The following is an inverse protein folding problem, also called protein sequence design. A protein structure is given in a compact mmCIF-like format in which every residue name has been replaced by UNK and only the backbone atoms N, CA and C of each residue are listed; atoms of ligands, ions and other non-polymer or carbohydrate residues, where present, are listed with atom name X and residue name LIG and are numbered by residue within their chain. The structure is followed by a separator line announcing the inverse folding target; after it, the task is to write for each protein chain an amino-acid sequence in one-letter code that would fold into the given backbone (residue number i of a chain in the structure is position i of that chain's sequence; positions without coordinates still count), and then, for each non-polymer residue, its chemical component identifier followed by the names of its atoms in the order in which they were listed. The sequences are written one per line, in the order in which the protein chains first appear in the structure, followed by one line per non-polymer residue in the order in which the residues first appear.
data_IF_251662828029
#
_entry.id   IF_251662828029
#
_cell.length_a   1.000
_cell.length_b   1.000
_cell.length_c   1.000
_cell.angle_alpha   90.00
_cell.angle_beta   90.00
_cell.angle_gamma   90.00
#
_symmetry.space_group_name_H-M   'P 1'
#
loop_
_entity.id
_entity.type
_entity.pdbx_description
1 polymer ?
#
# COMPACT_ATOMS: atom_id res chain seq x y z
N UNK A 1 17.07 6.66 -9.35
CA UNK A 1 17.24 7.77 -8.37
C UNK A 1 17.02 7.25 -6.92
N UNK A 2 17.35 8.30 -5.79
CA UNK A 2 17.85 8.16 -4.76
C UNK A 2 16.66 8.55 -4.06
N UNK A 3 15.32 7.43 -3.33
CA UNK A 3 14.43 8.17 -2.86
C UNK A 3 14.25 7.53 -1.50
N UNK A 4 14.17 8.48 -1.09
CA UNK A 4 13.57 8.61 0.94
C UNK A 4 11.77 8.87 1.18
N UNK A 5 11.92 7.52 2.38
CA UNK A 5 10.36 7.85 2.23
C UNK A 5 10.65 8.26 4.34
N UNK A 6 9.66 8.74 4.70
CA UNK A 6 8.92 8.82 5.90
C UNK A 6 8.43 7.36 6.32
N UNK A 7 8.40 6.78 7.26
CA UNK A 7 7.89 5.61 7.74
C UNK A 7 6.21 6.40 8.72
N UNK A 8 6.20 6.94 9.78
CA UNK A 8 5.23 6.64 10.53
C UNK A 8 3.57 7.80 9.55
N UNK A 9 2.77 7.31 9.15
CA UNK A 9 1.91 7.62 8.15
C UNK A 9 2.18 8.24 6.92
N UNK A 10 3.57 7.47 6.93
CA UNK A 10 3.90 7.63 5.29
C UNK A 10 3.58 5.94 4.76
N UNK A 11 4.42 5.41 5.66
CA UNK A 11 4.49 3.94 5.01
C UNK A 11 3.39 3.28 6.35
N UNK A 12 3.60 3.48 7.54
CA UNK A 12 2.56 2.70 8.43
C UNK A 12 1.56 3.78 8.22
N UNK A 13 0.12 3.14 8.00
CA UNK A 13 -1.14 3.64 8.40
C UNK A 13 -1.38 3.22 9.67
N UNK A 14 -2.01 4.29 10.57
CA UNK A 14 -2.23 3.98 12.17
C UNK A 14 -3.54 4.32 11.87
N UNK A 15 -4.28 4.69 10.50
CA UNK A 15 -5.36 5.23 10.87
C UNK A 15 -6.86 4.46 11.82
N UNK A 16 -6.79 3.04 11.74
CA UNK A 16 -7.44 2.27 12.61
C UNK A 16 -6.27 1.29 13.88
N UNK A 17 -5.31 1.60 14.11
CA UNK A 17 -4.83 0.72 14.97
C UNK A 17 -5.29 2.09 16.26
N UNK A 18 -5.33 3.57 16.06
CA UNK A 18 -5.39 3.93 17.56
C UNK A 18 -6.84 3.72 18.19
N UNK A 19 -8.03 4.25 17.40
CA UNK A 19 -9.26 3.33 18.04
C UNK A 19 -8.83 2.17 18.47
N UNK A 20 -8.77 1.38 18.00
CA UNK A 20 -8.33 0.19 18.62
C UNK A 20 -7.48 0.08 19.80
N UNK A 21 -6.32 0.96 20.43
CA UNK A 21 -5.68 1.01 20.87
C UNK A 21 -6.19 1.28 22.16
N UNK A 22 -7.21 2.46 21.86
CA UNK A 22 -7.87 3.05 22.67
C UNK A 22 -8.78 2.61 23.26
N UNK A 23 -9.40 1.92 23.12
CA UNK A 23 -10.70 0.53 22.97
C UNK A 23 -9.90 -0.21 24.21
N UNK A 24 -8.70 -0.60 24.04
CA UNK A 24 -7.87 -1.47 24.44
C UNK A 24 -7.70 -1.05 25.92
N UNK A 25 -7.14 0.44 26.22
CA UNK A 25 -6.96 1.00 27.33
C UNK A 25 -8.53 0.99 28.43
N UNK A 26 -9.33 0.96 27.71
CA UNK A 26 -10.93 1.05 28.41
C UNK A 26 -11.43 3.13 28.17
N UNK A 27 -10.77 3.24 26.81
CA UNK A 27 -11.64 4.50 26.48
C UNK A 27 -12.49 4.16 25.63
N UNK A 28 -13.93 4.62 26.08
CA UNK A 28 -14.81 4.94 25.34
C UNK A 28 -14.88 5.71 24.38
N UNK A 29 -14.69 5.07 22.70
CA UNK A 29 -14.97 5.70 21.72
C UNK A 29 -15.62 4.71 20.61
N UNK A 30 -16.61 5.82 19.92
CA UNK A 30 -16.96 5.34 18.34
C UNK A 30 -16.26 5.39 17.23
N UNK A 31 -15.02 6.15 17.55
CA UNK A 31 -14.41 7.18 16.34
C UNK A 31 -13.50 5.50 15.66
N UNK A 32 -13.39 5.86 14.26
CA UNK A 32 -12.74 4.96 13.21
C UNK A 32 -11.86 5.08 12.57
N UNK A 33 -11.27 6.62 13.02
CA UNK A 33 -10.11 6.69 12.60
C UNK A 33 -8.88 7.89 13.61
N UNK A 34 -7.94 8.24 13.68
CA UNK A 34 -6.77 8.97 14.16
C UNK A 34 -7.47 9.89 14.23
N UNK A 35 -7.76 10.54 13.53
CA UNK A 35 -7.84 11.85 14.18
C UNK A 35 -8.64 12.39 14.45
N UNK A 36 -10.13 11.81 14.02
CA UNK A 36 -11.56 11.55 14.88
C UNK A 36 -10.95 11.47 16.17
N UNK A 37 -10.80 10.24 16.84
CA UNK A 37 -9.91 10.00 18.32
C UNK A 37 -9.32 10.96 18.86
N UNK A 38 -8.30 11.63 18.41
CA UNK A 38 -7.86 12.92 18.97
C UNK A 38 -8.28 13.87 19.14
N UNK A 39 -9.16 14.41 18.43
CA UNK A 39 -9.98 15.19 18.78
C UNK A 39 -11.30 15.37 19.92
N UNK A 40 -11.64 13.43 19.70
CA UNK A 40 -12.53 13.53 20.90
C UNK A 40 -11.66 13.50 22.23
N UNK A 41 -10.65 12.88 22.75
CA UNK A 41 -9.98 12.38 23.51
C UNK A 41 -9.29 13.87 24.29
N UNK A 42 -9.15 14.78 23.62
CA UNK A 42 -8.41 16.31 23.85
C UNK A 42 -9.77 16.94 24.01
N UNK A 43 -11.00 16.91 23.91
CA UNK A 43 -12.35 17.33 24.58
C UNK A 43 -12.42 16.86 26.04
N UNK A 44 -12.15 15.61 26.19
CA UNK A 44 -11.58 15.22 27.79
C UNK A 44 -11.03 16.28 28.92
N UNK A 45 -11.52 15.67 30.31
CA UNK A 45 -10.64 16.21 31.30
C UNK A 45 -9.33 15.43 31.01
N UNK A 46 -8.06 15.60 30.96
CA UNK A 46 -6.74 15.25 30.89
C UNK A 46 -6.26 14.52 29.54
N UNK A 47 -7.12 14.97 28.43
CA UNK A 47 -7.03 14.70 27.24
C UNK A 47 -5.66 14.42 26.52
N UNK A 48 -4.75 15.48 26.84
CA UNK A 48 -3.22 15.74 26.80
C UNK A 48 -2.55 14.14 27.17
N UNK A 49 -3.06 14.11 27.98
CA UNK A 49 -2.51 12.64 28.66
C UNK A 49 -3.04 11.30 27.90
N UNK A 50 -4.38 11.53 28.07
CA UNK A 50 -4.95 9.96 27.14
C UNK A 50 -4.95 10.06 26.00
N UNK A 51 -4.36 11.08 25.36
CA UNK A 51 -3.76 11.01 23.73
C UNK A 51 -2.26 10.52 23.88
N UNK A 52 -1.67 11.09 24.48
CA UNK A 52 -0.09 10.85 25.03
C UNK A 52 0.12 8.92 25.31
N UNK A 53 -0.88 8.64 25.62
CA UNK A 53 -0.95 7.34 26.33
C UNK A 53 -1.00 6.06 25.28
N UNK A 54 -2.36 6.72 24.60
CA UNK A 54 -2.55 6.00 23.53
C UNK A 54 -1.66 5.84 22.38
N UNK A 55 -0.73 7.42 22.04
CA UNK A 55 0.24 7.30 20.70
C UNK A 55 1.91 6.70 21.33
N UNK A 56 2.16 6.86 22.52
CA UNK A 56 3.17 5.94 22.90
C UNK A 56 2.97 4.25 22.92
N UNK A 57 2.03 3.63 23.17
CA UNK A 57 1.14 1.81 22.95
C UNK A 57 1.47 1.85 21.45
N UNK A 58 0.33 2.72 20.67
CA UNK A 58 0.19 2.38 19.22
C UNK A 58 1.97 2.28 18.74
N UNK A 59 2.68 3.22 18.93
CA UNK A 59 4.31 3.36 17.71
C UNK A 59 4.70 2.62 18.39
N UNK A 60 4.63 1.83 19.34
CA UNK A 60 5.49 0.68 20.28
C UNK A 60 4.83 -0.65 20.37
N UNK A 61 4.39 -1.01 21.28
CA UNK A 61 3.57 -1.88 21.84
C UNK A 61 2.98 -2.58 20.74
N UNK A 62 1.93 -1.78 20.32
CA UNK A 62 0.77 -2.06 19.15
C UNK A 62 1.20 -1.63 17.99
N UNK A 63 2.31 -1.76 17.24
CA UNK A 63 2.59 -1.33 15.55
C UNK A 63 1.93 -2.38 14.76
N UNK A 64 1.89 -3.57 15.66
CA UNK A 64 1.36 -4.67 14.71
C UNK A 64 0.29 -4.10 14.20
N UNK A 65 -0.69 -3.13 14.86
CA UNK A 65 -2.32 -2.93 14.63
C UNK A 65 -2.28 -2.03 13.16
N UNK A 66 -0.97 -1.34 12.70
CA UNK A 66 -0.39 -0.57 11.63
C UNK A 66 -1.23 -1.56 10.54
N UNK A 67 -1.67 -0.95 9.47
CA UNK A 67 -1.58 -1.32 8.25
C UNK A 67 -0.26 -0.99 7.61
N UNK A 68 0.19 -1.12 6.04
CA UNK A 68 0.71 -0.36 5.34
C UNK A 68 -0.12 0.34 4.59
N UNK A 69 0.37 1.88 4.22
CA UNK A 69 -0.52 3.08 3.72
C UNK A 69 -0.53 1.97 2.32
N UNK A 70 -2.07 2.03 1.50
CA UNK A 70 -1.98 1.33 0.49
C UNK A 70 -1.40 1.84 -0.59
N UNK A 71 -1.26 1.18 -1.50
CA UNK A 71 0.13 1.13 -2.98
C UNK A 71 1.59 1.25 -2.17
N UNK A 72 2.13 1.28 -0.97
CA UNK A 72 3.62 1.46 -1.22
C UNK A 72 4.18 0.25 -1.44
N UNK A 73 3.71 -0.80 -0.93
CA UNK A 73 4.05 -2.25 -2.20
C UNK A 73 4.51 -1.73 -3.35
N UNK A 74 3.37 -1.58 -4.16
CA UNK A 74 3.12 -1.34 -5.82
C UNK A 74 4.46 0.00 -6.16
N UNK A 75 4.46 0.84 -5.17
CA UNK A 75 5.60 2.06 -5.50
C UNK A 75 7.23 1.41 -5.26
N UNK A 76 6.89 0.75 -4.28
CA UNK A 76 8.32 -0.25 -4.43
C UNK A 76 9.05 -0.99 -5.13
N UNK A 77 7.93 -1.50 -5.32
CA UNK A 77 8.02 -2.84 -6.36
C UNK A 77 8.36 -1.88 -8.21
N UNK A 78 7.61 -0.95 -7.91
CA UNK A 78 8.32 -0.08 -9.61
C UNK A 78 9.71 0.78 -9.45
N UNK A 79 9.84 1.11 -7.99
CA UNK A 79 11.19 1.81 -7.98
C UNK A 79 12.12 1.03 -7.93
N UNK A 80 12.10 -0.27 -7.31
CA UNK A 80 13.28 -1.13 -7.37
C UNK A 80 13.46 -2.13 -8.78
N UNK A 81 12.68 -2.12 -9.36
CA UNK A 81 12.51 -2.83 -10.79
C UNK A 81 12.97 -2.21 -11.91
N UNK A 82 12.78 -0.42 -11.73
CA UNK A 82 13.47 0.59 -12.36
C UNK A 82 15.04 1.11 -11.96
N UNK A 83 15.65 -0.15 -11.07
CA UNK A 83 16.82 0.60 -10.66
C UNK A 83 16.94 1.62 -9.39
N UNK A 84 16.25 2.03 -9.16
CA UNK A 84 16.03 3.01 -8.05
C UNK A 84 16.63 2.58 -6.31
N UNK A 85 17.15 3.03 -5.75
CA UNK A 85 17.33 3.17 -4.72
C UNK A 85 16.22 3.53 -3.89
N UNK A 86 16.30 2.80 -2.64
CA UNK A 86 14.88 3.29 -1.76
C UNK A 86 15.11 3.40 -0.76
N UNK A 87 15.28 4.28 0.58
CA UNK A 87 15.85 4.25 1.87
C UNK A 87 14.74 4.76 2.99
N UNK A 88 14.79 4.82 4.27
CA UNK A 88 13.84 4.80 4.84
C UNK A 88 14.12 5.85 5.75
N UNK A 89 13.87 6.71 6.08
CA UNK A 89 14.53 7.82 6.92
C UNK A 89 13.28 8.75 7.67
N UNK A 90 13.73 8.42 9.48
CA UNK A 90 12.08 8.72 9.86
C UNK A 90 12.86 8.85 11.33
N UNK A 91 12.13 10.19 12.10
CA UNK A 91 12.24 10.30 13.26
C UNK A 91 11.49 9.53 14.03
N UNK A 92 12.56 9.24 14.87
CA UNK A 92 12.13 8.21 15.81
C UNK A 92 13.11 7.77 17.14
N UNK A 93 12.18 8.29 18.32
CA UNK A 93 12.65 8.44 19.88
C UNK A 93 13.39 6.73 19.75
N UNK A 94 14.37 6.40 20.85
CA UNK A 94 14.49 5.45 21.10
C UNK A 94 13.63 4.54 22.06
N UNK A 95 12.64 5.38 22.79
CA UNK A 95 11.29 4.86 23.59
C UNK A 95 10.41 5.67 23.54
N UNK A 96 9.47 5.32 23.78
CA UNK A 96 8.09 5.88 23.93
C UNK A 96 7.86 6.75 25.30
N UNK A 97 6.66 7.83 24.77
CA UNK A 97 6.19 8.77 25.66
C UNK A 97 5.20 7.41 26.91
N UNK A 98 5.60 7.51 28.24
CA UNK A 98 4.26 6.97 28.72
C UNK A 98 4.15 5.08 28.68
N UNK A 99 4.85 4.62 28.09
CA UNK A 99 5.20 3.38 27.98
C UNK A 99 6.25 2.58 29.21
N UNK A 100 5.24 2.29 30.08
CA UNK A 100 5.80 1.17 30.98
C UNK A 100 6.60 -0.01 30.76
N UNK A 101 6.41 -0.57 29.68
CA UNK A 101 7.21 -1.65 28.95
C UNK A 101 8.41 -1.12 28.30
N UNK A 102 8.80 -0.09 28.02
CA UNK A 102 10.02 0.61 27.59
C UNK A 102 10.05 0.11 26.31
N UNK A 103 9.09 -0.29 25.54
CA UNK A 103 9.17 -1.11 23.86
C UNK A 103 10.45 -0.02 23.29
N UNK A 104 11.22 -0.20 22.94
CA UNK A 104 12.17 0.20 21.69
C UNK A 104 11.44 0.58 20.45
N UNK A 105 11.32 1.51 20.31
CA UNK A 105 10.36 2.02 19.27
C UNK A 105 11.25 1.83 17.58
N UNK A 106 12.55 2.22 17.86
CA UNK A 106 13.55 1.77 16.66
C UNK A 106 13.36 0.29 16.32
N UNK A 107 13.43 -0.29 17.20
CA UNK A 107 12.96 -1.72 16.91
C UNK A 107 11.91 -2.48 16.86
N UNK A 108 11.02 -2.21 17.18
CA UNK A 108 9.71 -2.31 16.71
C UNK A 108 9.05 -1.80 15.07
N UNK A 109 9.69 -1.00 14.91
CA UNK A 109 9.41 -0.22 13.56
C UNK A 109 9.97 -1.28 12.34
N UNK A 110 11.60 -1.47 13.07
CA UNK A 110 12.34 -2.54 12.31
C UNK A 110 11.68 -3.65 12.01
N UNK A 111 10.96 -4.17 12.87
CA UNK A 111 10.29 -5.58 13.41
C UNK A 111 8.85 -5.89 12.50
N UNK A 112 8.96 -4.74 12.48
CA UNK A 112 7.29 -4.39 11.58
C UNK A 112 7.57 -4.49 10.12
N UNK A 113 8.50 -3.83 9.74
CA UNK A 113 8.94 -3.60 8.52
C UNK A 113 9.14 -5.12 7.73
N UNK A 114 9.60 -5.68 8.36
CA UNK A 114 10.91 -6.93 7.93
C UNK A 114 9.24 -7.74 8.03
N UNK A 115 7.96 -7.73 9.09
CA UNK A 115 7.02 -8.70 9.26
C UNK A 115 6.20 -8.23 7.96
N UNK A 116 5.83 -7.10 7.48
CA UNK A 116 5.22 -6.54 6.49
C UNK A 116 5.87 -6.74 5.08
N UNK A 117 6.87 -7.80 5.09
CA UNK A 117 7.99 -8.20 3.59
C UNK A 117 8.19 -6.67 2.89
N UNK A 118 8.24 -5.60 3.79
CA UNK A 118 8.76 -4.36 2.57
C UNK A 118 10.40 -3.89 3.09
N UNK A 119 10.72 -4.80 4.16
CA UNK A 119 11.97 -4.50 4.38
C UNK A 119 12.48 -6.05 4.17
N UNK A 120 13.93 -6.36 3.82
CA UNK A 120 14.06 -7.55 3.78
C UNK A 120 15.32 -8.21 2.39
N UNK A 121 15.91 -9.20 2.38
CA UNK A 121 17.16 -9.49 1.33
C UNK A 121 16.69 -9.85 0.03
N UNK A 122 15.16 -9.99 -0.58
CA UNK A 122 14.97 -9.79 -2.14
C UNK A 122 15.38 -8.60 -2.61
N UNK A 123 15.75 -8.98 -4.07
CA UNK A 123 15.46 -7.93 -5.17
C UNK A 123 13.90 -6.78 -4.84
N UNK A 124 13.05 -7.31 -4.19
CA UNK A 124 11.99 -6.44 -4.50
C UNK A 124 11.80 -5.94 -3.01
N UNK A 125 12.62 -5.94 -1.94
CA UNK A 125 12.71 -5.12 -0.86
C UNK A 125 13.76 -4.90 -0.60
N UNK A 126 13.43 -3.42 0.42
CA UNK A 126 14.63 -2.22 0.56
C UNK A 126 15.08 -3.24 1.74
N UNK A 127 16.74 -2.79 1.33
CA UNK A 127 17.53 -3.63 2.11
C UNK A 127 17.48 -2.86 3.62
N UNK A 128 17.53 -3.93 4.49
CA UNK A 128 17.73 -3.40 6.09
C UNK A 128 18.76 -2.28 5.93
N UNK A 129 19.90 -2.09 5.51
CA UNK A 129 20.86 -1.15 5.70
C UNK A 129 20.89 0.32 5.14
N UNK A 130 19.50 0.22 4.09
CA UNK A 130 18.83 1.71 3.79
C UNK A 130 17.65 2.27 5.01
N UNK A 131 17.67 1.49 6.00
CA UNK A 131 16.76 2.21 6.87
C UNK A 131 17.20 2.91 8.35
N UNK A 132 17.13 4.02 8.31
CA UNK A 132 17.75 5.08 9.06
C UNK A 132 16.84 5.89 10.20
N UNK A 133 16.74 5.68 11.39
CA UNK A 133 16.29 6.34 12.38
C UNK A 133 17.00 7.44 12.81
N UNK A 134 16.30 8.56 13.24
CA UNK A 134 17.03 10.11 13.90
C UNK A 134 16.17 10.00 15.35
N UNK A 135 16.95 11.06 16.00
CA UNK A 135 16.60 11.10 17.11
C UNK A 135 15.61 12.56 17.32
N UNK A 136 15.99 13.06 16.27
CA UNK A 136 15.31 14.47 16.24
C UNK A 136 15.19 14.63 15.12
N UNK A 137 14.30 15.94 14.67
CA UNK A 137 13.81 16.37 13.05
C UNK A 137 15.27 16.80 12.31
N UNK A 138 15.98 17.41 13.16
CA UNK A 138 16.84 17.86 12.34
C UNK A 138 18.35 16.97 12.02
N UNK A 139 18.40 16.07 12.56
CA UNK A 139 19.07 15.09 12.63
C UNK A 139 18.75 14.10 11.68
N UNK A 140 17.17 13.91 11.14
CA UNK A 140 16.30 13.18 9.90
C UNK A 140 16.97 14.34 8.72
N UNK A 141 16.92 15.37 8.92
CA UNK A 141 16.96 16.39 7.88
C UNK A 141 18.20 16.38 7.21
N UNK A 142 19.53 16.19 8.27
CA UNK A 142 20.82 15.73 8.28
C UNK A 142 21.06 14.57 7.40
N UNK A 143 20.42 13.45 7.65
CA UNK A 143 20.43 12.46 7.12
C UNK A 143 19.95 12.27 6.10
N UNK A 144 18.60 12.94 5.40
CA UNK A 144 18.24 13.29 4.22
C UNK A 144 19.33 13.95 3.24
N UNK A 145 20.05 14.92 3.84
CA UNK A 145 21.14 15.45 3.21
C UNK A 145 22.18 14.54 2.92
N UNK A 146 23.04 13.60 3.81
CA UNK A 146 23.84 13.23 4.27
C UNK A 146 23.57 11.94 2.85
N UNK A 147 22.57 11.21 2.97
CA UNK A 147 21.82 9.89 1.98
C UNK A 147 21.78 10.43 0.19
N UNK A 148 21.75 12.11 0.34
CA UNK A 148 22.01 12.78 -0.82
C UNK A 148 20.57 12.28 -1.67
N UNK A 149 19.41 12.33 -1.27
CA UNK A 149 18.02 11.86 -2.08
C UNK A 149 17.80 12.64 -3.00
N UNK A 150 17.72 12.20 -4.21
CA UNK A 150 16.69 13.22 -5.11
C UNK A 150 15.65 13.32 -4.70
N UNK A 151 14.56 12.71 -4.39
CA UNK A 151 13.26 12.55 -4.01
C UNK A 151 13.36 12.27 -2.32
N UNK A 152 12.37 12.78 -1.61
CA UNK A 152 11.87 12.67 -0.07
C UNK A 152 10.18 13.15 -0.11
N UNK A 153 10.03 11.71 0.69
CA UNK A 153 8.55 11.71 0.74
C UNK A 153 7.93 11.67 2.00
N UNK A 154 7.52 12.85 2.75
CA UNK A 154 7.01 12.31 4.26
C UNK A 154 5.00 13.40 4.25
N UNK A 155 4.59 12.69 5.54
CA UNK A 155 3.51 13.55 5.29
C UNK A 155 3.56 14.37 6.68
N UNK A 156 4.36 15.03 7.02
CA UNK A 156 4.60 16.71 8.09
C UNK A 156 5.26 17.57 7.08
N UNK A 157 4.55 18.51 6.87
CA UNK A 157 4.88 19.49 6.52
C UNK A 157 6.42 20.43 7.16
N UNK A 158 6.11 20.63 8.35
CA UNK A 158 7.57 21.13 8.90
C UNK A 158 8.46 20.60 8.56
N UNK A 159 8.72 19.22 8.46
CA UNK A 159 10.10 18.82 7.87
C UNK A 159 10.26 19.31 6.11
N UNK A 160 9.61 19.14 5.59
CA UNK A 160 9.80 19.80 4.14
C UNK A 160 10.13 21.15 4.44
N UNK A 161 9.47 21.50 4.81
CA UNK A 161 9.40 23.45 5.22
C UNK A 161 10.98 23.99 5.93
N UNK A 162 11.50 23.17 6.77
CA UNK A 162 13.00 23.62 7.08
C UNK A 162 13.91 23.87 6.58
N UNK A 163 13.86 25.26 6.98
CA UNK A 163 15.21 26.17 5.81
C UNK A 163 16.65 25.30 5.88
N UNK A 164 16.65 24.05 6.41
CA UNK A 164 18.02 23.10 6.80
C UNK A 164 17.77 21.88 5.59
N UNK A 165 16.43 22.11 4.90
CA UNK A 165 15.97 20.83 3.88
C UNK A 165 17.08 21.01 2.99
N UNK A 166 17.77 19.67 2.01
CA UNK A 166 17.83 20.17 0.97
C UNK A 166 17.50 20.90 0.01
N UNK A 167 18.44 21.37 -0.91
CA UNK A 167 17.79 22.33 -1.68
C UNK A 167 17.41 21.76 -2.95
N UNK A 168 18.41 20.55 -2.94
CA UNK A 168 18.40 19.50 -4.59
C UNK A 168 17.60 18.46 -4.63
N UNK A 169 16.77 18.62 -3.36
CA UNK A 169 16.18 16.99 -3.30
C UNK A 169 14.40 17.09 -3.28
N UNK A 170 13.91 16.84 -4.10
CA UNK A 170 12.11 17.25 -4.42
C UNK A 170 11.57 16.90 -3.54
N UNK A 171 10.42 17.80 -3.03
CA UNK A 171 9.83 17.71 -1.79
C UNK A 171 8.22 17.18 -1.91
N UNK A 172 7.81 15.92 -1.75
CA UNK A 172 6.61 15.24 -1.83
C UNK A 172 5.65 15.66 -0.60
N UNK A 173 4.76 15.88 -0.16
CA UNK A 173 4.22 16.15 1.22
C UNK A 173 2.98 14.86 0.83
N UNK A 174 2.95 13.75 1.67
CA UNK A 174 2.12 12.60 1.16
C UNK A 174 0.52 12.74 2.11
N UNK A 175 -0.14 12.59 1.56
CA UNK A 175 -1.48 12.22 2.46
C UNK A 175 -2.33 13.88 1.87
N UNK A 176 -3.20 14.08 2.76
CA UNK A 176 -4.04 15.02 2.49
C UNK A 176 -3.84 16.54 3.02
N UNK A 177 -2.78 16.57 3.28
CA UNK A 177 -2.19 18.03 3.44
C UNK A 177 -2.32 18.90 2.42
N UNK A 178 -2.80 20.19 2.62
CA UNK A 178 -2.79 21.51 1.75
C UNK A 178 -1.20 22.55 2.08
N UNK A 179 -0.63 22.36 1.05
CA UNK A 179 0.19 23.53 1.49
C UNK A 179 0.52 24.70 0.53
N UNK A 180 0.71 25.65 0.99
CA UNK A 180 1.07 26.71 0.22
C UNK A 180 2.22 27.09 -0.71
N UNK A 181 3.25 26.52 0.03
CA UNK A 181 4.97 26.99 -0.91
C UNK A 181 4.59 25.69 -2.34
N UNK A 182 4.75 26.21 -3.24
CA UNK A 182 4.44 26.11 -4.36
C UNK A 182 6.04 25.19 -5.34
N UNK A 183 7.31 24.97 -4.46
CA UNK A 183 8.10 23.79 -4.11
C UNK A 183 8.06 22.74 -3.71
N UNK A 184 6.70 22.76 -3.04
CA UNK A 184 6.42 20.99 -2.55
C UNK A 184 5.20 20.74 -3.50
N UNK A 185 5.45 19.24 -3.68
CA UNK A 185 4.26 19.02 -4.61
C UNK A 185 3.35 17.93 -3.62
N UNK A 186 1.91 17.94 -3.66
CA UNK A 186 1.42 17.13 -2.77
C UNK A 186 0.90 16.31 -3.49
N UNK A 187 1.05 15.09 -2.64
CA UNK A 187 0.36 13.70 -3.29
C UNK A 187 -0.41 12.97 -2.39
N UNK A 188 -1.49 12.45 -2.85
CA UNK A 188 -2.41 11.88 -2.19
C UNK A 188 -3.02 10.15 -1.80
N UNK A 189 -1.74 9.44 -3.00
CA UNK A 189 -1.58 8.12 -2.84
C UNK A 189 -0.16 7.92 -3.76
N UNK A 190 0.48 6.46 -2.93
CA UNK A 190 1.56 6.47 -3.18
C UNK A 190 1.29 5.52 -4.77
N UNK A 191 0.22 5.14 -5.62
CA UNK A 191 -0.02 5.24 -7.10
C UNK A 191 0.25 6.51 -7.80
N UNK A 192 -0.30 8.11 -7.13
CA UNK A 192 -0.05 9.06 -7.64
C UNK A 192 1.37 9.27 -7.09
N UNK A 193 2.23 8.99 -6.44
CA UNK A 193 4.15 9.54 -6.27
C UNK A 193 4.37 8.25 -7.11
N UNK A 194 4.00 7.61 -7.59
CA UNK A 194 5.23 6.42 -8.13
C UNK A 194 4.60 6.86 -10.10
N UNK A 195 3.28 7.33 -10.24
CA UNK A 195 2.96 7.88 -11.70
C UNK A 195 3.95 9.39 -12.20
N UNK A 196 4.03 9.96 -11.38
CA UNK A 196 4.95 11.43 -10.94
C UNK A 196 6.37 10.95 -11.14
N UNK A 197 6.94 10.22 -10.77
CA UNK A 197 7.82 9.37 -10.55
C UNK A 197 8.42 8.43 -11.65
N UNK A 198 7.74 7.64 -12.05
CA UNK A 198 8.06 6.30 -12.93
C UNK A 198 7.22 6.88 -14.26
N UNK A 199 5.85 7.49 -14.54
CA UNK A 199 5.05 7.31 -15.73
C UNK A 199 3.97 6.32 -15.07
N UNK A 200 3.16 5.45 -16.02
CA UNK A 200 2.01 5.11 -16.01
C UNK A 200 2.72 3.25 -15.61
N UNK A 201 1.90 2.67 -14.68
CA UNK A 201 2.81 0.77 -14.77
C UNK A 201 2.64 0.35 -16.02
N UNK A 202 4.13 -0.31 -16.21
CA UNK A 202 4.15 -0.88 -17.63
C UNK A 202 4.44 -2.67 -17.45
N UNK A 203 4.23 -2.36 -18.35
CA UNK A 203 4.88 -4.39 -18.32
C UNK A 203 5.91 -4.88 -17.80
N UNK A 204 7.03 -4.20 -17.88
CA UNK A 204 8.25 -4.66 -16.67
C UNK A 204 8.24 -4.45 -15.21
N UNK A 205 7.28 -3.89 -14.77
CA UNK A 205 6.63 -3.74 -13.21
C UNK A 205 5.72 -4.81 -13.28
N UNK A 206 5.00 -5.39 -14.70
CA UNK A 206 3.77 -6.20 -14.12
C UNK A 206 4.37 -7.74 -14.22
N UNK A 207 5.59 -7.56 -14.96
CA UNK A 207 6.59 -8.85 -15.57
C UNK A 207 6.91 -9.18 -13.52
N UNK A 208 7.68 -8.06 -13.31
CA UNK A 208 8.73 -7.95 -11.41
C UNK A 208 7.38 -8.61 -10.43
N UNK A 209 6.58 -8.22 -10.35
CA UNK A 209 5.34 -8.48 -9.60
C UNK A 209 4.76 -9.70 -9.87
N UNK A 210 4.41 -9.74 -10.86
CA UNK A 210 4.03 -11.09 -11.09
C UNK A 210 5.08 -12.25 -10.55
N UNK A 211 6.16 -12.43 -10.55
CA UNK A 211 7.20 -13.03 -10.34
C UNK A 211 7.44 -13.24 -9.04
N UNK A 212 6.78 -12.25 -8.31
CA UNK A 212 6.90 -11.86 -6.96
C UNK A 212 5.95 -12.75 -6.39
N UNK A 213 4.37 -12.62 -7.24
CA UNK A 213 3.44 -12.86 -6.22
C UNK A 213 3.20 -14.24 -6.75
N UNK A 214 3.82 -14.88 -7.76
CA UNK A 214 3.57 -16.33 -8.25
C UNK A 214 4.80 -16.98 -8.81
N UNK A 215 5.78 -16.73 -7.79
CA UNK A 215 7.34 -17.43 -8.63
C UNK A 215 7.32 -18.93 -9.31
N UNK A 216 6.03 -19.67 -8.99
CA UNK A 216 5.82 -21.16 -9.23
C UNK A 216 5.41 -21.27 -10.48
N UNK A 217 4.73 -19.81 -10.97
CA UNK A 217 4.41 -19.68 -12.46
C UNK A 217 5.71 -19.61 -13.50
N UNK A 218 6.64 -19.57 -13.43
CA UNK A 218 7.51 -19.36 -14.17
C UNK A 218 7.27 -18.18 -14.99
N UNK A 219 6.57 -16.84 -15.19
CA UNK A 219 6.43 -15.64 -15.76
C UNK A 219 7.46 -15.00 -16.82
N UNK A 220 6.79 -15.41 -18.05
CA UNK A 220 8.19 -15.22 -19.14
C UNK A 220 8.10 -13.88 -20.06
N UNK A 221 6.73 -13.54 -19.90
CA UNK A 221 6.45 -12.13 -20.69
C UNK A 221 4.96 -11.62 -20.39
N UNK A 222 5.17 -10.16 -20.53
CA UNK A 222 4.06 -9.73 -20.32
C UNK A 222 3.77 -8.51 -21.22
N UNK A 223 1.91 -9.08 -21.79
CA UNK A 223 1.27 -7.76 -22.51
C UNK A 223 0.23 -6.76 -22.08
N UNK A 224 0.02 -5.96 -22.37
CA UNK A 224 -1.27 -5.04 -21.71
C UNK A 224 -2.07 -5.09 -22.85
N UNK A 225 -3.26 -5.33 -22.37
CA UNK A 225 -4.28 -5.85 -23.20
C UNK A 225 -5.74 -4.51 -22.97
N UNK A 226 -5.74 -3.73 -24.11
CA UNK A 226 -6.66 -2.62 -23.85
C UNK A 226 -8.17 -3.03 -23.43
N UNK A 227 -8.78 -2.51 -22.86
CA UNK A 227 -10.08 -2.78 -21.91
C UNK A 227 -11.15 -1.48 -21.50
N UNK A 228 -12.36 -1.96 -21.57
CA UNK A 228 -12.99 -0.82 -21.00
C UNK A 228 -13.64 -0.46 -19.43
N UNK A 229 -12.76 -1.51 -18.86
CA UNK A 229 -12.79 -1.72 -17.36
C UNK A 229 -12.22 -0.81 -16.67
N UNK A 230 -12.78 -0.93 -14.88
CA UNK A 230 -11.98 -0.45 -14.03
C UNK A 230 -10.29 -0.39 -13.48
N UNK A 231 -10.17 -1.76 -14.12
CA UNK A 231 -9.05 -2.54 -13.99
C UNK A 231 -8.43 -2.64 -15.15
N UNK A 232 -6.75 -2.26 -14.88
CA UNK A 232 -5.83 -2.70 -16.15
C UNK A 232 -5.63 -4.09 -16.20
N UNK A 233 -5.81 -4.89 -17.29
CA UNK A 233 -5.37 -6.06 -17.48
C UNK A 233 -3.93 -6.43 -18.07
N UNK A 234 -3.54 -7.34 -17.72
CA UNK A 234 -2.46 -7.67 -18.48
C UNK A 234 -2.53 -9.21 -18.94
N UNK A 235 -1.94 -9.86 -20.12
CA UNK A 235 -1.48 -11.08 -20.25
C UNK A 235 -0.35 -11.35 -19.97
N UNK A 236 -0.26 -12.67 -18.96
CA UNK A 236 1.16 -12.74 -18.51
C UNK A 236 1.27 -14.27 -19.32
N UNK A 237 2.66 -14.36 -19.81
CA UNK A 237 2.53 -15.73 -20.21
C UNK A 237 3.41 -16.87 -19.03
N UNK A 238 3.68 -18.00 -19.47
CA UNK A 238 3.21 -18.76 -18.04
C UNK A 238 4.02 -20.19 -18.43
N UNK A 239 5.03 -21.05 -18.09
CA UNK A 239 4.84 -22.39 -18.16
C UNK A 239 3.89 -23.44 -19.04
N UNK A 240 3.03 -22.59 -17.85
CA UNK A 240 1.51 -23.81 -18.29
C UNK A 240 -0.01 -22.96 -18.91
N UNK A 241 0.78 -21.95 -19.61
CA UNK A 241 -0.38 -21.42 -20.32
C UNK A 241 -0.22 -19.49 -20.39
N UNK A 242 -1.24 -19.12 -20.62
CA UNK A 242 -1.56 -17.60 -19.83
C UNK A 242 -2.49 -17.17 -19.08
N UNK A 243 -1.95 -16.45 -18.64
CA UNK A 243 -2.61 -15.62 -16.69
C UNK A 243 -3.05 -14.30 -17.55
N UNK A 244 -4.22 -13.80 -16.83
CA UNK A 244 -4.97 -12.77 -16.68
C UNK A 244 -4.63 -12.23 -14.95
N UNK A 245 -3.54 -11.02 -15.69
CA UNK A 245 -3.14 -10.29 -14.26
C UNK A 245 -4.13 -9.19 -14.74
N UNK A 246 -5.00 -8.70 -13.03
CA UNK A 246 -5.37 -7.69 -13.24
C UNK A 246 -4.81 -6.64 -11.56
N UNK A 247 -4.80 -5.38 -12.16
CA UNK A 247 -4.17 -3.99 -11.71
C UNK A 247 -5.70 -3.63 -11.15
N UNK A 248 -6.31 -3.51 -10.13
CA UNK A 248 -7.47 -3.10 -9.62
C UNK A 248 -7.17 -1.32 -9.59
N UNK A 249 -8.09 -0.42 -9.20
CA UNK A 249 -8.33 0.91 -8.77
C UNK A 249 -7.32 0.99 -7.82
N UNK A 250 -6.50 2.33 -7.56
CA UNK A 250 -6.18 2.76 -6.42
C UNK A 250 -7.23 2.85 -5.09
N UNK A 251 -6.83 2.52 -3.80
CA UNK A 251 -7.65 2.46 -2.50
C UNK A 251 -7.35 3.57 -2.62
N UNK A 252 -6.86 4.11 -2.63
CA UNK A 252 -6.71 6.09 -2.02
C UNK A 252 -7.90 6.69 -2.92
N UNK A 253 -8.11 6.11 -4.25
CA UNK A 253 -9.08 6.99 -5.02
C UNK A 253 -10.33 6.32 -5.30
N UNK A 254 -10.35 4.73 -4.82
CA UNK A 254 -11.43 4.18 -5.13
C UNK A 254 -11.19 3.26 -3.73
N UNK A 255 -12.06 3.44 -2.61
CA UNK A 255 -12.13 2.27 -1.16
C UNK A 255 -12.73 1.20 -1.87
N UNK A 256 -13.51 0.92 -2.72
CA UNK A 256 -13.79 -0.28 -2.39
C UNK A 256 -13.07 -1.43 -3.08
N UNK A 257 -13.54 -2.59 -1.88
CA UNK A 257 -12.27 -3.70 -2.01
C UNK A 257 -13.06 -4.93 -3.47
N UNK A 258 -12.97 -4.11 -4.05
CA UNK A 258 -12.86 -5.07 -5.83
C UNK A 258 -12.25 -5.93 -5.97
N UNK A 259 -11.22 -6.20 -5.62
CA UNK A 259 -10.31 -7.43 -5.74
C UNK A 259 -10.95 -7.97 -4.93
N UNK A 260 -11.22 -7.83 -3.75
CA UNK A 260 -11.76 -8.97 -2.73
C UNK A 260 -12.93 -9.55 -3.00
N UNK A 261 -14.05 -8.59 -3.51
CA UNK A 261 -15.51 -9.09 -4.34
C UNK A 261 -14.83 -9.98 -5.33
N UNK A 262 -14.07 -9.72 -6.42
CA UNK A 262 -14.52 -10.09 -8.14
C UNK A 262 -14.15 -11.71 -7.52
N UNK A 263 -12.53 -11.91 -6.48
CA UNK A 263 -11.79 -12.95 -5.82
C UNK A 263 -13.25 -13.95 -4.78
N UNK A 264 -13.64 -13.44 -3.98
CA UNK A 264 -14.73 -14.53 -3.48
C UNK A 264 -15.41 -14.80 -4.33
N UNK A 265 -16.13 -13.56 -5.31
CA UNK A 265 -17.11 -14.48 -6.56
C UNK A 265 -16.69 -15.29 -7.09
N UNK A 266 -15.05 -15.61 -7.89
CA UNK A 266 -14.49 -15.86 -8.30
C UNK A 266 -14.50 -17.35 -7.53
N UNK A 267 -13.91 -17.68 -6.48
CA UNK A 267 -14.37 -18.84 -5.85
C UNK A 267 -15.33 -19.58 -5.56
N UNK A 268 -16.64 -18.81 -5.09
CA UNK A 268 -18.05 -19.17 -5.15
C UNK A 268 -18.55 -19.82 -6.49
N UNK A 269 -18.22 -19.14 -7.55
CA UNK A 269 -18.36 -19.88 -8.72
C UNK A 269 -17.75 -20.93 -9.20
N UNK A 270 -17.06 -20.99 -8.68
CA UNK A 270 -15.85 -22.04 -9.01
C UNK A 270 -16.12 -23.58 -8.08
N UNK A 271 -16.22 -23.31 -7.10
CA UNK A 271 -17.16 -24.05 -5.98
C UNK A 271 -18.30 -24.80 -6.32
N UNK A 272 -19.02 -24.08 -7.00
CA UNK A 272 -20.37 -24.57 -7.63
C UNK A 272 -20.03 -24.83 -8.86
N UNK A 273 -18.78 -25.25 -9.45
CA UNK A 273 -18.38 -25.85 -10.92
C UNK A 273 -18.98 -24.94 -12.36
N UNK A 274 -19.21 -23.68 -12.01
CA UNK A 274 -19.23 -22.58 -12.82
C UNK A 274 -18.40 -22.34 -14.21
N UNK A 275 -19.06 -22.20 -15.28
CA UNK A 275 -18.12 -21.57 -15.90
C UNK A 275 -17.52 -20.46 -16.13
N UNK A 276 -16.30 -20.45 -14.89
CA UNK A 276 -15.76 -18.62 -15.22
C UNK A 276 -13.85 -19.10 -15.10
N UNK A 277 -13.59 -17.68 -15.17
CA UNK A 277 -11.87 -18.08 -14.91
C UNK A 277 -11.61 -18.69 -13.61
N UNK A 278 -10.65 -19.41 -13.67
CA UNK A 278 -10.13 -19.92 -12.25
C UNK A 278 -8.99 -18.81 -11.21
N UNK A 279 -9.77 -18.52 -10.31
CA UNK A 279 -8.64 -18.01 -9.09
C UNK A 279 -7.33 -17.96 -9.45
N UNK A 280 -6.27 -17.68 -9.29
CA UNK A 280 -4.90 -18.67 -9.50
C UNK A 280 -4.36 -17.92 -8.30
N UNK A 281 -3.97 -16.61 -8.24
CA UNK A 281 -3.58 -16.55 -7.36
C UNK A 281 -3.89 -14.62 -6.72
N UNK A 282 -3.62 -14.29 -5.50
CA UNK A 282 -4.04 -12.52 -5.66
C UNK A 282 -3.09 -12.25 -4.14
N UNK A 283 -3.01 -10.73 -4.30
CA UNK A 283 -2.10 -10.41 -3.57
C UNK A 283 -2.97 -9.15 -2.46
N UNK A 284 -2.77 -8.90 -1.64
CA UNK A 284 -3.40 -7.81 -0.40
C UNK A 284 -2.78 -6.97 -0.53
N UNK A 285 -1.76 -6.27 -0.92
CA UNK A 285 -0.99 -5.12 -0.33
C UNK A 285 -0.54 -4.52 -2.14
N UNK A 286 -0.35 -4.77 -2.97
CA UNK A 286 -0.50 -4.80 -4.18
C UNK A 286 -1.48 -4.60 -5.30
N UNK A 287 -3.05 -5.16 -4.41
CA UNK A 287 -4.07 -4.86 -4.80
C UNK A 287 -3.85 -5.24 -6.10
N UNK A 288 -3.76 -6.79 -6.35
CA UNK A 288 -3.85 -7.49 -7.58
C UNK A 288 -4.17 -8.77 -7.23
N UNK A 289 -4.91 -9.31 -8.78
CA UNK A 289 -5.01 -10.80 -8.89
C UNK A 289 -4.72 -11.36 -10.61
N UNK A 290 -4.51 -12.32 -10.35
CA UNK A 290 -4.22 -13.39 -11.46
C UNK A 290 -5.02 -14.40 -11.61
N UNK A 291 -6.19 -14.38 -12.84
CA UNK A 291 -6.62 -15.43 -13.38
C UNK A 291 -6.39 -16.52 -14.28
N UNK A 292 -7.28 -17.30 -14.73
CA UNK A 292 -7.45 -18.04 -15.98
C UNK A 292 -7.62 -16.98 -17.25
N UNK A 293 -6.66 -17.10 -18.49
CA UNK A 293 -6.85 -16.40 -19.58
C UNK A 293 -7.92 -17.31 -19.88
N UNK A 294 -9.01 -16.82 -20.95
CA UNK A 294 -9.61 -17.32 -21.49
C UNK A 294 -9.62 -16.47 -22.74
N UNK A 295 -9.27 -17.29 -24.47
CA UNK A 295 -8.96 -16.68 -25.46
C UNK A 295 -10.67 -16.73 -25.81
N UNK A 296 -11.27 -15.73 -26.28
CA UNK A 296 -12.45 -15.81 -27.02
C UNK A 296 -12.50 -14.48 -27.72
N UNK A 297 -14.20 -14.38 -28.09
CA UNK A 297 -14.19 -12.81 -29.23
C UNK A 297 -15.36 -12.40 -28.01
N UNK A 298 -15.41 -11.55 -28.12
CA UNK A 298 -16.69 -10.25 -27.07
C UNK A 298 -18.24 -10.93 -27.53
N UNK A 299 -19.27 -11.47 -26.40
CA UNK A 299 -20.13 -11.78 -26.83
C UNK A 299 -21.28 -10.95 -27.66
N UNK A 300 -21.38 -11.22 -28.55
CA UNK A 300 -22.79 -10.10 -29.80
C UNK A 300 -24.29 -10.69 -28.86
N UNK A 301 -24.44 -9.61 -28.01
CA UNK A 301 -26.04 -9.50 -27.59
C UNK A 301 -27.13 -9.64 -28.52
N UNK A 302 -26.83 -10.01 -29.99
CA UNK A 302 -27.72 -10.35 -31.10
C UNK A 302 -27.64 -11.91 -31.38
N UNK A 303 -26.71 -12.49 -31.04
CA UNK A 303 -26.80 -13.99 -31.06
C UNK A 303 -27.50 -14.59 -30.07
N UNK A 304 -28.54 -15.30 -30.84
CA UNK A 304 -29.56 -16.05 -29.43
C UNK A 304 -28.80 -17.05 -28.62
N UNK A 305 -27.70 -18.11 -28.94
CA UNK A 305 -26.83 -18.93 -28.64
C UNK A 305 -26.26 -18.14 -27.19
N UNK A 306 -25.62 -17.03 -27.23
CA UNK A 306 -24.56 -16.28 -26.32
C UNK A 306 -26.07 -15.43 -25.65
N UNK A 307 -27.10 -15.16 -25.52
CA UNK A 307 -28.55 -14.61 -24.58
C UNK A 307 -28.96 -15.84 -23.96
N UNK A 308 -28.67 -17.29 -24.82
CA UNK A 308 -29.50 -18.91 -24.06
C UNK A 308 -28.47 -19.29 -22.54
N UNK A 309 -27.42 -18.87 -22.92
CA UNK A 309 -25.92 -19.22 -22.35
C UNK A 309 -25.89 -18.05 -21.15
N UNK A 310 -26.26 -16.54 -21.00
CA UNK A 310 -26.22 -15.97 -20.48
C UNK A 310 -27.49 -16.37 -19.01
N UNK A 311 -28.28 -16.47 -20.11
CA UNK A 311 -29.75 -17.20 -19.01
C UNK A 311 -29.37 -18.17 -18.25
N UNK A 312 -29.18 -18.99 -18.77
CA UNK A 312 -28.49 -20.41 -18.09
C UNK A 312 -27.17 -20.29 -17.00
N UNK A 313 -26.79 -19.42 -17.33
CA UNK A 313 -25.50 -18.62 -16.64
C UNK A 313 -26.05 -17.65 -14.95
N UNK A 314 -27.28 -17.65 -15.29
CA UNK A 314 -27.87 -16.79 -14.18
C UNK A 314 -29.21 -17.56 -13.54
N UNK A 315 -29.37 -18.08 -14.69
CA UNK A 315 -30.61 -19.22 -13.49
C UNK A 315 -29.56 -20.79 -12.68
N UNK A 316 -27.97 -20.76 -13.15
CA UNK A 316 -27.35 -21.52 -12.35
C UNK A 316 -27.07 -20.71 -11.63
N UNK A 317 -26.61 -19.39 -11.29
CA UNK A 317 -26.50 -18.74 -9.96
C UNK A 317 -27.20 -18.21 -8.70
N UNK A 318 -28.48 -18.25 -9.51
CA UNK A 318 -29.67 -18.18 -8.69
C UNK A 318 -30.01 -19.71 -7.89
N UNK A 319 -29.08 -20.75 -8.35
CA UNK A 319 -29.47 -21.99 -7.89
C UNK A 319 -28.31 -22.19 -6.43
N UNK A 320 -27.44 -22.02 -7.13
CA UNK A 320 -26.06 -21.30 -6.33
C UNK A 320 -26.05 -21.05 -4.76
N UNK A 321 -26.59 -19.99 -5.51
CA UNK A 321 -27.31 -18.86 -3.98
C UNK A 321 -28.44 -19.22 -3.35
#
# INVERSE_FOLDING_TARGET
MRIGLDFDNTIANYDQAFPEVARILGYETKTLNKRDLKLDLLKQPDGDTAWQKVQGLVYGKYIDLASLYPGVVEFVLRALSGDNQVFIVSHKTQLGHFDESRTPLRQAATNWLINQELVGDSDLNIKLQNVFYAETRDEKIRKIAELKLDVFIDDLEEVLTDKSFPKETRKVLFGSGTITDTEISTMHSWREVGDELFGEIDSSVILAGAKHVCPDLNCTSVQRVEGRGNSKIFRVETSDGSIALKVYPDLAVDNRLRRNAEWQALNFLQQNKMRVPKPVQTDSELNWSLIEWIDGAPADPRNQAHLDQAASFIKNLHQAS
#
